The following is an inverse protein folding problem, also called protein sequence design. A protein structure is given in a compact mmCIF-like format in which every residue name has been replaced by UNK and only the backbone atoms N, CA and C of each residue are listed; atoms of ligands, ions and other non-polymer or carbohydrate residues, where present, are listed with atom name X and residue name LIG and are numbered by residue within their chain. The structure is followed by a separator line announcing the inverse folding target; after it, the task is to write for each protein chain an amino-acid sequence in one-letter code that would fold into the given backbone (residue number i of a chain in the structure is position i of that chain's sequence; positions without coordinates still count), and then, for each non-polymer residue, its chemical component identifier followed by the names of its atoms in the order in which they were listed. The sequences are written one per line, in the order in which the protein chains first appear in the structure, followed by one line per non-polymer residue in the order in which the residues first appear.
data_IF_031906398724
#
_entry.id   IF_031906398724
#
_cell.length_a   1.000
_cell.length_b   1.000
_cell.length_c   1.000
_cell.angle_alpha   90.00
_cell.angle_beta   90.00
_cell.angle_gamma   90.00
#
_symmetry.space_group_name_H-M   'P 1'
#
loop_
_entity.id
_entity.type
_entity.pdbx_description
1 polymer ?
#
# COMPACT_ATOMS: atom_id res chain seq x y z
N UNK A 1 -8.36 -12.57 -15.17
CA UNK A 1 -7.99 -13.48 -14.89
C UNK A 1 -6.66 -12.95 -14.81
N UNK A 2 -5.70 -12.56 -13.87
CA UNK A 2 -4.19 -12.14 -13.88
C UNK A 2 -3.33 -13.16 -12.67
N UNK A 3 -3.69 -13.54 -11.97
CA UNK A 3 -3.26 -14.34 -11.05
C UNK A 3 -2.62 -15.36 -11.61
N UNK A 4 -1.41 -15.54 -11.48
CA UNK A 4 -0.42 -16.61 -11.95
C UNK A 4 0.08 -16.47 -14.24
N UNK A 5 -1.05 -15.37 -14.16
CA UNK A 5 -0.73 -15.03 -15.63
C UNK A 5 -0.44 -13.80 -15.74
N UNK A 6 0.46 -12.51 -15.27
CA UNK A 6 0.80 -11.67 -15.34
C UNK A 6 1.11 -11.06 -14.09
N UNK A 7 2.37 -9.89 -14.13
CA UNK A 7 2.67 -9.62 -12.89
C UNK A 7 1.89 -7.86 -12.54
N UNK A 8 1.98 -7.79 -11.07
CA UNK A 8 0.81 -6.93 -10.95
C UNK A 8 1.65 -5.66 -9.55
N UNK A 9 1.63 -4.61 -9.81
CA UNK A 9 2.55 -3.74 -9.20
C UNK A 9 0.58 -3.00 -8.38
N UNK A 10 0.80 -3.50 -6.87
CA UNK A 10 0.32 -2.15 -5.99
C UNK A 10 0.93 -1.45 -5.16
N UNK A 11 0.61 -0.32 -5.14
CA UNK A 11 0.64 0.60 -4.16
C UNK A 11 -0.42 0.65 -2.79
N UNK A 12 -0.36 0.44 -1.94
CA UNK A 12 -1.25 1.25 -0.53
C UNK A 12 -0.62 1.98 0.45
N UNK A 13 -1.69 2.80 0.94
CA UNK A 13 -1.21 4.02 2.16
C UNK A 13 -1.88 3.12 3.51
N UNK A 14 -2.31 2.20 3.44
CA UNK A 14 -2.52 1.29 4.39
C UNK A 14 -2.47 0.23 4.40
N UNK A 15 -1.96 -0.24 5.97
CA UNK A 15 -1.21 -1.97 6.45
C UNK A 15 -2.31 -3.07 5.53
N UNK A 16 -1.57 -3.69 5.81
CA UNK A 16 -2.86 -5.30 5.36
C UNK A 16 -4.12 -5.63 6.20
N UNK A 17 -3.71 -5.38 7.43
CA UNK A 17 -4.28 -5.53 9.00
C UNK A 17 -6.00 -4.73 8.81
N UNK A 18 -5.55 -3.54 8.05
CA UNK A 18 -6.85 -2.49 8.18
C UNK A 18 -7.50 -2.74 6.77
N UNK A 19 -7.35 -4.06 5.64
CA UNK A 19 -7.64 -4.53 4.55
C UNK A 19 -9.05 -4.99 4.83
N UNK A 20 -9.45 -5.67 6.07
CA UNK A 20 -10.55 -6.26 6.54
C UNK A 20 -11.68 -4.87 6.79
N UNK A 21 -11.12 -4.20 7.60
CA UNK A 21 -12.26 -3.11 7.62
C UNK A 21 -12.04 -2.51 6.18
N UNK A 22 -11.67 -2.15 5.35
CA UNK A 22 -11.98 -1.57 4.25
C UNK A 22 -12.74 -2.38 3.27
N UNK A 23 -12.70 -3.89 3.14
CA UNK A 23 -13.83 -4.74 2.37
C UNK A 23 -15.08 -4.79 3.05
N UNK A 24 -14.73 -4.18 4.24
CA UNK A 24 -16.42 -4.97 5.51
C UNK A 24 -16.53 -6.07 5.48
N UNK A 25 -15.18 -7.20 4.98
CA UNK A 25 -15.40 -8.51 4.92
C UNK A 25 -13.54 -9.32 5.60
N UNK A 26 -13.64 -9.81 6.65
CA UNK A 26 -12.27 -10.13 6.82
C UNK A 26 -12.05 -11.59 6.08
N UNK A 27 -12.83 -12.10 5.33
CA UNK A 27 -12.60 -13.63 4.42
C UNK A 27 -12.78 -13.09 3.38
N UNK A 28 -13.07 -12.00 2.74
CA UNK A 28 -12.44 -11.35 1.24
C UNK A 28 -11.22 -10.74 1.62
N UNK A 29 -11.31 -10.14 2.64
CA UNK A 29 -9.43 -9.64 2.46
C UNK A 29 -8.82 -10.67 2.66
N UNK A 30 -8.56 -11.50 3.33
CA UNK A 30 -7.35 -13.01 3.71
C UNK A 30 -7.66 -13.78 2.15
N UNK A 31 -8.48 -13.48 1.54
CA UNK A 31 -8.69 -14.01 0.50
C UNK A 31 -7.65 -13.32 -1.09
N UNK A 32 -8.06 -12.24 -0.77
CA UNK A 32 -7.01 -11.34 -1.39
C UNK A 32 -6.09 -10.85 -1.82
N UNK A 33 -5.49 -10.86 -0.12
CA UNK A 33 -3.81 -10.81 0.38
C UNK A 33 -3.20 -12.30 -0.09
N UNK A 34 -4.43 -13.30 0.29
CA UNK A 34 -3.32 -14.97 0.24
C UNK A 34 -3.04 -14.83 -1.17
N UNK A 35 -3.93 -14.13 -2.57
CA UNK A 35 -3.51 -14.67 -3.91
C UNK A 35 -2.68 -13.48 -4.61
N UNK A 36 -2.49 -12.10 -3.27
CA UNK A 36 -0.91 -11.16 -3.63
C UNK A 36 -0.39 -11.44 -3.06
N UNK A 37 0.09 -12.27 -2.06
CA UNK A 37 0.90 -12.53 -0.92
C UNK A 37 1.72 -13.91 -1.40
N UNK A 38 1.49 -14.83 -2.23
CA UNK A 38 1.69 -15.94 -2.34
C UNK A 38 2.91 -16.11 -3.57
N UNK A 39 3.28 -15.02 -4.44
CA UNK A 39 4.29 -14.42 -5.13
C UNK A 39 5.14 -13.17 -5.49
N UNK A 40 4.59 -12.84 -4.16
CA UNK A 40 4.70 -10.99 -4.63
C UNK A 40 6.32 -10.90 -3.63
N UNK A 41 7.04 -9.66 -3.47
CA UNK A 41 8.05 -8.70 -2.84
C UNK A 41 7.13 -7.72 -2.38
N UNK A 42 7.24 -7.74 -1.11
CA UNK A 42 7.02 -6.39 -0.11
C UNK A 42 7.54 -5.49 -0.13
N UNK A 43 7.30 -4.13 -0.65
CA UNK A 43 8.12 -2.92 -0.30
C UNK A 43 7.65 -2.30 1.07
N UNK A 44 8.10 -2.07 1.54
CA UNK A 44 7.86 -0.99 2.86
C UNK A 44 8.45 0.46 2.57
N UNK A 45 7.64 1.20 2.09
CA UNK A 45 8.32 2.64 1.94
C UNK A 45 7.80 3.20 2.72
N UNK A 46 9.15 4.33 3.67
CA UNK A 46 9.12 5.05 4.60
C UNK A 46 9.57 6.52 4.40
N UNK A 47 9.39 7.27 5.08
CA UNK A 47 10.26 8.82 4.51
C UNK A 47 8.91 9.97 4.84
N UNK A 48 9.46 11.14 4.39
CA UNK A 48 8.76 12.18 4.70
C UNK A 48 7.89 12.43 3.11
N UNK A 49 6.65 12.94 3.05
CA UNK A 49 6.00 12.98 1.93
C UNK A 49 6.94 14.04 0.79
N UNK A 50 7.45 13.51 -0.89
CA UNK A 50 8.09 14.23 -1.86
C UNK A 50 6.99 15.25 -2.12
N UNK A 51 5.76 15.59 -1.71
CA UNK A 51 4.93 16.33 -1.94
C UNK A 51 5.35 17.85 -1.09
N UNK A 52 5.89 17.84 -0.03
CA UNK A 52 6.17 18.48 0.84
C UNK A 52 7.29 18.91 0.86
N UNK A 53 8.40 18.42 -0.37
CA UNK A 53 10.15 18.74 -0.94
C UNK A 53 9.94 20.16 -1.32
N UNK A 54 9.93 21.17 -0.67
CA UNK A 54 9.41 22.50 -1.11
C UNK A 54 8.96 23.69 -0.44
N UNK A 55 8.20 23.13 0.50
CA UNK A 55 6.79 24.06 1.17
C UNK A 55 8.07 24.32 2.44
N UNK A 56 8.59 23.09 3.46
CA UNK A 56 8.91 23.24 4.19
C UNK A 56 10.39 24.65 4.26
N UNK A 57 10.84 24.42 2.98
CA UNK A 57 11.60 25.73 2.79
C UNK A 57 11.03 27.07 2.81
N UNK A 58 9.94 27.32 3.16
CA UNK A 58 9.32 28.91 2.81
C UNK A 58 8.85 28.77 4.28
N UNK A 59 8.36 27.87 5.05
CA UNK A 59 7.80 27.99 6.45
C UNK A 59 8.70 28.61 7.87
N UNK A 60 9.82 28.38 7.75
CA UNK A 60 10.76 28.41 8.53
C UNK A 60 11.65 29.38 8.63
N UNK A 61 11.13 30.70 7.90
CA UNK A 61 11.66 32.02 7.30
C UNK A 61 10.54 32.76 8.24
N UNK A 62 9.98 32.59 9.61
CA UNK A 62 8.89 33.77 10.51
C UNK A 62 9.51 33.45 12.20
#
# INVERSE_FOLDING_TARGET
RRYERGSIILNTNRPFEEWGSLFKDNIIATAILDRLLHHSHVFYITGKSYRLKGHNSKSGEK
#
